data_IF_997618758334
#
_entry.id   IF_997618758334
#
_cell.length_a   1.000
_cell.length_b   1.000
_cell.length_c   1.000
_cell.angle_alpha   90.00
_cell.angle_beta   90.00
_cell.angle_gamma   90.00
#
_symmetry.space_group_name_H-M   'P 1'
#
loop_
_entity.id
_entity.type
_entity.pdbx_description
1 polymer ?
#
# COMPACT_ATOMS: atom_id res chain seq x y z
N UNK A 1 32.24 13.24 -3.39
CA UNK A 1 31.31 12.35 -2.15
C UNK A 1 30.96 13.18 -1.49
N UNK A 2 29.78 12.91 -1.34
CA UNK A 2 28.29 13.73 -0.66
C UNK A 2 28.93 13.89 0.60
N UNK A 3 29.14 15.43 1.31
CA UNK A 3 28.98 15.51 2.35
C UNK A 3 27.77 14.92 4.03
N UNK A 4 28.08 14.54 4.93
CA UNK A 4 26.37 13.38 5.19
C UNK A 4 25.74 14.40 5.86
N UNK A 5 26.14 15.30 6.60
CA UNK A 5 24.52 16.68 6.55
C UNK A 5 23.96 16.53 5.43
N UNK A 6 24.40 17.03 4.22
CA UNK A 6 23.69 17.28 2.83
C UNK A 6 23.31 15.92 2.76
N UNK A 7 23.32 15.03 2.64
CA UNK A 7 22.81 13.92 2.74
C UNK A 7 21.16 13.36 3.56
N UNK A 8 21.43 13.51 4.95
CA UNK A 8 20.44 13.50 5.81
C UNK A 8 19.42 14.63 5.77
N UNK A 9 20.22 15.79 5.89
CA UNK A 9 19.04 16.86 5.31
C UNK A 9 18.06 16.59 3.72
N UNK A 10 18.45 16.10 2.58
CA UNK A 10 18.25 15.95 1.54
C UNK A 10 17.28 14.19 1.74
N UNK A 11 17.33 13.66 2.42
CA UNK A 11 16.56 12.53 2.91
C UNK A 11 14.91 13.25 3.69
N UNK A 12 15.55 14.20 4.44
CA UNK A 12 14.48 15.10 5.13
C UNK A 12 13.60 16.08 4.57
N UNK A 13 14.54 16.64 3.58
CA UNK A 13 13.78 17.79 2.95
C UNK A 13 12.99 17.40 1.62
N UNK A 14 13.33 16.60 0.74
CA UNK A 14 12.63 15.95 -0.22
C UNK A 14 11.70 15.05 -0.47
N UNK A 15 10.79 14.93 -1.38
CA UNK A 15 9.39 14.03 -1.63
C UNK A 15 10.77 12.61 -1.61
N UNK A 16 10.64 11.85 -0.82
CA UNK A 16 11.26 10.67 -0.57
C UNK A 16 10.98 9.49 -2.19
N UNK A 17 11.94 9.52 -3.10
CA UNK A 17 12.02 8.70 -3.98
C UNK A 17 11.58 7.22 -4.15
N UNK A 18 11.52 6.59 -2.71
CA UNK A 18 10.72 5.30 -2.34
C UNK A 18 9.09 5.55 -2.71
N UNK A 19 8.32 6.71 -2.39
CA UNK A 19 7.15 6.97 -2.36
C UNK A 19 6.81 6.81 -4.43
N UNK A 20 7.17 7.00 -5.19
CA UNK A 20 6.92 6.78 -6.40
C UNK A 20 7.15 5.58 -7.07
N UNK A 21 8.14 4.94 -6.39
CA UNK A 21 9.03 3.73 -6.89
C UNK A 21 7.66 2.56 -5.85
N UNK A 22 7.34 3.02 -4.72
CA UNK A 22 6.31 1.95 -4.63
C UNK A 22 4.93 1.93 -5.08
N UNK A 23 4.63 3.40 -5.49
CA UNK A 23 3.49 3.61 -6.21
C UNK A 23 3.45 2.55 -7.72
N UNK A 24 4.48 2.61 -8.32
CA UNK A 24 4.96 1.76 -9.66
C UNK A 24 4.39 0.28 -9.02
N UNK A 25 5.71 -0.07 -8.24
CA UNK A 25 5.12 -1.36 -7.79
C UNK A 25 3.81 -2.04 -7.07
N UNK A 26 2.45 -1.08 -6.74
CA UNK A 26 1.44 -1.53 -6.14
C UNK A 26 0.61 -1.78 -7.78
N UNK A 27 0.74 -0.70 -9.11
CA UNK A 27 0.44 -0.69 -10.09
C UNK A 27 0.71 -1.94 -11.01
N UNK A 28 2.05 -2.48 -11.00
CA UNK A 28 2.49 -3.97 -11.71
C UNK A 28 1.51 -5.09 -10.68
N UNK A 29 1.85 -4.99 -9.41
CA UNK A 29 0.85 -6.08 -8.91
C UNK A 29 -0.58 -5.66 -8.83
N UNK A 30 -0.99 -4.69 -9.08
CA UNK A 30 -2.48 -4.77 -9.49
C UNK A 30 -2.93 -5.41 -10.87
N UNK A 31 -2.26 -4.94 -11.93
CA UNK A 31 -2.22 -5.72 -13.12
C UNK A 31 -1.82 -7.16 -12.86
N UNK A 32 -0.70 -7.91 -12.23
CA UNK A 32 -0.71 -9.28 -12.15
C UNK A 32 -2.09 -9.74 -11.41
N UNK A 33 -2.95 -8.95 -10.38
CA UNK A 33 -3.69 -9.51 -9.87
C UNK A 33 -5.05 -9.94 -10.68
N UNK A 34 -4.95 -8.51 -11.25
CA UNK A 34 -6.66 -8.66 -12.40
C UNK A 34 -5.77 -9.67 -13.49
N UNK A 35 -4.74 -9.69 -13.99
CA UNK A 35 -4.18 -10.63 -15.15
C UNK A 35 -4.67 -12.37 -14.00
N UNK A 36 -4.32 -12.59 -13.21
CA UNK A 36 -4.75 -13.63 -12.85
C UNK A 36 -5.98 -14.26 -12.58
N UNK A 37 -6.81 -13.00 -11.81
CA UNK A 37 -8.13 -12.99 -11.83
C UNK A 37 -8.90 -13.13 -13.45
N UNK A 38 -8.53 -13.51 -14.41
CA UNK A 38 -8.33 -12.91 -16.01
C UNK A 38 -8.47 -14.97 -16.61
N UNK A 39 -7.49 -15.53 -15.62
CA UNK A 39 -6.96 -17.06 -15.86
C UNK A 39 -7.66 -17.79 -14.89
N UNK A 40 -8.03 -17.56 -13.81
CA UNK A 40 -8.87 -18.05 -13.11
C UNK A 40 -10.15 -17.47 -12.57
N UNK A 41 -11.37 -17.49 -13.81
CA UNK A 41 -12.66 -16.69 -12.97
C UNK A 41 -13.82 -17.38 -11.98
N UNK A 42 -13.88 -16.96 -11.26
CA UNK A 42 -14.76 -17.84 -10.24
C UNK A 42 -14.24 -18.14 -8.96
N UNK A 43 -13.13 -17.76 -8.59
CA UNK A 43 -12.35 -17.87 -7.67
C UNK A 43 -12.81 -16.73 -6.57
N UNK A 44 -11.92 -16.97 -5.39
CA UNK A 44 -12.55 -15.21 -4.51
C UNK A 44 -11.92 -14.38 -4.50
N UNK A 45 -10.89 -14.77 -5.78
CA UNK A 45 -9.74 -13.31 -6.21
C UNK A 45 -10.38 -11.83 -6.62
N UNK A 46 -11.54 -11.90 -6.48
CA UNK A 46 -12.27 -10.33 -7.01
C UNK A 46 -12.04 -9.87 -6.17
N UNK A 47 -12.45 -10.21 -4.92
CA UNK A 47 -12.31 -8.93 -3.56
C UNK A 47 -10.73 -8.88 -3.05
N UNK A 48 -9.34 -9.37 -4.01
CA UNK A 48 -8.71 -9.34 -4.02
C UNK A 48 -7.72 -7.81 -4.83
N UNK A 49 -8.56 -8.01 -5.77
CA UNK A 49 -8.21 -7.27 -6.50
C UNK A 49 -8.82 -5.64 -6.49
N UNK A 50 -10.31 -5.51 -6.32
CA UNK A 50 -10.78 -4.36 -5.45
C UNK A 50 -9.56 -3.98 -3.97
N UNK A 51 -8.96 -4.62 -3.63
CA UNK A 51 -8.50 -4.20 -2.30
C UNK A 51 -7.15 -3.84 -2.88
N UNK A 52 -6.62 -4.53 -3.59
CA UNK A 52 -5.29 -4.00 -4.45
C UNK A 52 -5.32 -2.53 -5.10
N UNK A 53 -6.67 -2.91 -5.88
CA UNK A 53 -6.97 -1.12 -6.22
C UNK A 53 -7.51 -0.32 -5.23
N UNK A 54 -7.75 -0.49 -4.30
CA UNK A 54 -7.54 0.47 -3.08
C UNK A 54 -6.92 0.92 -2.68
N UNK A 55 -5.59 -0.02 -2.72
CA UNK A 55 -4.92 0.48 -2.12
C UNK A 55 -3.62 1.57 -2.97
N UNK A 56 -3.51 0.44 -3.91
CA UNK A 56 -2.86 1.39 -5.50
C UNK A 56 -3.38 3.03 -5.56
N UNK A 57 -5.04 3.36 -5.35
CA UNK A 57 -5.47 4.54 -5.37
C UNK A 57 -4.74 5.24 -4.00
N UNK A 58 -5.05 4.68 -3.31
CA UNK A 58 -4.80 5.98 -1.79
C UNK A 58 -2.69 5.66 -2.04
N UNK A 59 -2.44 4.91 -2.41
CA UNK A 59 -0.53 5.02 -2.62
C UNK A 59 -0.33 6.01 -3.61
N UNK A 60 -1.13 6.19 -4.74
CA UNK A 60 -0.81 7.00 -5.50
C UNK A 60 -0.89 8.54 -5.23
N UNK A 61 -2.08 8.65 -4.72
CA UNK A 61 -2.62 10.25 -3.63
C UNK A 61 -1.56 10.49 -2.99
N UNK A 62 -0.95 9.32 -2.19
CA UNK A 62 0.01 9.57 -0.93
C UNK A 62 1.31 9.55 -1.53
N UNK A 63 1.65 9.43 -3.44
CA UNK A 63 2.64 9.61 -3.77
C UNK A 63 3.01 11.44 -4.27
N UNK A 64 1.63 11.96 -4.36
CA UNK A 64 0.95 12.97 -4.24
C UNK A 64 1.53 13.88 -2.89
N UNK A 65 2.05 13.37 -2.03
CA UNK A 65 1.99 13.91 -0.47
C UNK A 65 0.60 14.76 -0.23
N UNK A 66 -1.01 13.92 -0.46
CA UNK A 66 -1.92 13.88 -0.14
C UNK A 66 -2.72 13.67 0.71
N UNK A 67 -2.88 14.66 2.45
CA UNK A 67 -2.96 13.99 3.41
C UNK A 67 -4.18 12.41 3.91
N UNK A 68 -5.07 13.16 2.69
CA UNK A 68 -6.42 11.74 2.59
C UNK A 68 -5.90 10.81 2.04
N UNK A 69 -4.69 10.69 1.37
CA UNK A 69 -4.48 9.36 0.36
C UNK A 69 -3.60 8.60 1.68
N UNK A 70 -2.50 9.40 2.41
CA UNK A 70 -2.11 8.53 3.58
C UNK A 70 -2.88 8.50 4.62
N UNK A 71 -4.01 8.54 5.06
CA UNK A 71 -5.28 8.32 6.06
C UNK A 71 -6.15 7.40 5.33
N UNK A 72 -5.98 7.57 4.29
CA UNK A 72 -7.09 6.06 3.80
C UNK A 72 -6.33 5.20 3.56
N UNK A 73 -4.83 5.25 3.03
CA UNK A 73 -4.27 4.14 3.15
C UNK A 73 -4.18 3.41 4.51
N UNK A 74 -4.08 4.23 5.83
CA UNK A 74 -3.97 3.62 7.13
C UNK A 74 -5.27 2.75 7.29
N UNK A 75 -6.09 3.63 7.02
CA UNK A 75 -7.66 3.04 7.52
C UNK A 75 -7.58 1.69 6.41
N UNK A 76 -7.54 1.68 5.59
CA UNK A 76 -7.76 0.13 4.66
C UNK A 76 -7.14 -0.81 5.37
N UNK A 77 -5.42 -0.63 5.44
CA UNK A 77 -4.82 -1.28 6.21
C UNK A 77 -5.47 -1.57 7.53
N UNK A 78 -5.71 -0.77 8.19
CA UNK A 78 -6.25 -1.22 9.56
C UNK A 78 -7.68 -2.17 9.55
N UNK A 79 -8.24 -1.58 8.34
CA UNK A 79 -9.44 -2.33 8.82
C UNK A 79 -9.36 -3.84 8.52
N UNK A 80 -8.03 -4.36 7.20
CA UNK A 80 -7.84 -5.26 6.40
C UNK A 80 -7.01 -6.19 7.87
N UNK A 81 -6.38 -5.26 9.19
CA UNK A 81 -5.97 -6.07 9.83
C UNK A 81 -7.11 -6.59 10.69
N UNK A 82 -8.20 -6.11 11.19
CA UNK A 82 -9.36 -6.41 11.86
C UNK A 82 -10.19 -7.44 10.89
N UNK A 83 -10.36 -7.16 9.56
CA UNK A 83 -10.70 -8.32 9.08
C UNK A 83 -10.14 -9.95 9.04
N UNK A 84 -8.80 -9.88 9.31
CA UNK A 84 -7.99 -10.66 9.27
C UNK A 84 -7.76 -11.27 10.76
N UNK A 85 -7.80 -10.52 11.43
CA UNK A 85 -7.67 -11.31 12.83
C UNK A 85 -8.80 -12.10 13.30
N UNK A 86 -10.34 -11.45 12.48
CA UNK A 86 -11.61 -11.86 12.71
C UNK A 86 -12.11 -12.98 12.04
N UNK A 87 -11.35 -13.05 11.01
CA UNK A 87 -11.86 -14.21 9.99
C UNK A 87 -11.44 -15.59 11.10
N UNK A 88 -12.54 -16.30 11.10
CA UNK A 88 -12.46 -17.50 11.68
C UNK A 88 -12.08 -18.97 11.36
N UNK A 89 -11.83 -18.93 9.64
CA UNK A 89 -11.34 -19.87 8.71
C UNK A 89 -10.49 -19.39 7.84
N UNK A 90 -10.14 -20.50 7.30
CA UNK A 90 -8.26 -20.44 6.23
C UNK A 90 -9.06 -19.79 4.63
N UNK A 91 -10.41 -20.12 4.81
CA UNK A 91 -10.49 -19.78 3.08
C UNK A 91 -11.70 -18.32 2.88
N UNK A 92 -11.32 -17.78 4.04
CA UNK A 92 -11.65 -16.54 4.09
C UNK A 92 -10.07 -15.42 4.36
N UNK A 93 -9.49 -16.36 4.81
CA UNK A 93 -7.78 -15.63 4.55
C UNK A 93 -7.32 -15.18 3.44
N UNK A 94 -7.56 -16.16 2.26
CA UNK A 94 -6.93 -16.48 1.15
C UNK A 94 -8.00 -15.14 0.19
N UNK A 95 -8.86 -14.59 0.55
CA UNK A 95 -9.86 -13.88 0.26
C UNK A 95 -9.76 -12.59 0.38
N UNK A 96 -9.25 -12.18 1.41
CA UNK A 96 -8.83 -10.62 2.56
C UNK A 96 -7.54 -11.03 2.38
N UNK A 97 -6.61 -11.53 2.57
CA UNK A 97 -4.71 -11.08 2.12
C UNK A 97 -4.87 -10.19 0.98
N UNK A 98 -4.59 -8.90 0.75
CA UNK A 98 -3.22 -8.16 -0.11
C UNK A 98 -2.31 -9.55 -0.39
N UNK A 99 -1.33 -10.10 -1.03
CA UNK A 99 -0.27 -10.68 -1.75
C UNK A 99 0.54 -10.25 -0.49
N UNK A 100 0.35 -8.92 -0.17
CA UNK A 100 1.57 -7.54 0.51
C UNK A 100 1.31 -7.31 1.93
N UNK A 101 -0.37 -8.16 2.71
CA UNK A 101 -0.40 -7.63 3.58
C UNK A 101 0.90 -7.37 4.97
N UNK A 102 1.77 -7.92 5.21
CA UNK A 102 2.83 -7.38 5.85
C UNK A 102 3.70 -6.23 5.44
N UNK A 103 3.52 -6.17 3.86
CA UNK A 103 4.30 -4.94 3.21
C UNK A 103 3.37 -3.70 3.45
N UNK A 104 2.00 -3.69 3.24
CA UNK A 104 0.85 -2.97 3.33
C UNK A 104 1.18 -2.10 4.98
N UNK A 105 0.88 -3.18 5.93
CA UNK A 105 1.77 -2.61 7.37
C UNK A 105 2.84 -1.61 7.62
N UNK A 106 4.36 -2.51 6.70
CA UNK A 106 5.24 -1.24 6.69
C UNK A 106 5.13 0.14 6.39
N UNK A 107 4.46 -0.22 5.28
CA UNK A 107 4.03 0.91 4.34
C UNK A 107 3.17 2.08 5.20
N UNK A 108 2.49 1.63 5.94
CA UNK A 108 1.84 2.51 7.04
C UNK A 108 3.25 3.19 7.53
N UNK A 109 3.58 2.66 8.29
CA UNK A 109 4.91 2.95 9.09
C UNK A 109 5.84 3.78 9.02
N UNK A 110 5.98 4.37 7.26
CA UNK A 110 6.66 5.04 6.15
C UNK A 110 5.73 6.45 6.47
N UNK A 111 4.27 6.22 5.81
CA UNK A 111 3.42 7.08 5.88
C UNK A 111 3.47 8.11 7.21
N UNK A 112 3.37 7.29 8.22
CA UNK A 112 3.43 7.95 9.83
C UNK A 112 5.03 8.53 9.97
N UNK A 113 5.65 7.81 9.46
CA UNK A 113 6.68 8.71 9.48
C UNK A 113 7.18 10.63 9.00
N UNK A 114 6.20 10.29 7.42
CA UNK A 114 6.39 11.52 6.79
C UNK A 114 5.17 12.33 6.73
N UNK A 115 4.56 11.73 8.03
CA UNK A 115 2.98 12.49 7.40
C UNK A 115 2.70 13.53 7.71
N UNK A 116 4.01 14.46 8.76
CA UNK A 116 3.73 15.82 8.69
C UNK A 116 4.53 16.76 7.80
N UNK A 117 4.69 16.07 6.89
CA UNK A 117 5.01 16.29 5.20
C UNK A 117 4.00 16.75 4.39
N UNK A 118 2.85 16.00 4.69
CA UNK A 118 1.87 15.80 3.92
C UNK A 118 0.94 16.82 3.42
N UNK A 119 0.46 17.28 3.11
CA UNK A 119 -0.62 18.65 2.43
C UNK A 119 -2.24 18.54 2.81
#
# INVERSE_FOLDING_TARGET
MRDLKTFFKDIITKPPVVFPLVALFHVVLLLWTVYSLVQQPGTSTEISVLWMLAYTTLWLATADMRKWGAMGYVVVTVVGIVIFLNAKQQYTWIQYETPMFISDMLFCFFIMFYFKRFR
#
